data_IF_802974677736
#
_entry.id   IF_802974677736
#
_cell.length_a   1.000
_cell.length_b   1.000
_cell.length_c   1.000
_cell.angle_alpha   90.00
_cell.angle_beta   90.00
_cell.angle_gamma   90.00
#
_symmetry.space_group_name_H-M   'P 1'
#
loop_
_entity.id
_entity.type
_entity.pdbx_description
1 polymer ?
#
# COMPACT_ATOMS: atom_id res chain seq x y z
N UNK A 1 -11.99 19.01 10.82
CA UNK A 1 -10.68 19.15 9.62
C UNK A 1 -9.30 19.21 10.62
N UNK A 2 -8.80 17.77 10.76
CA UNK A 2 -7.36 18.38 11.67
C UNK A 2 -6.37 18.90 10.22
N UNK A 3 -5.59 19.66 9.96
CA UNK A 3 -4.64 20.33 9.20
C UNK A 3 -3.53 19.81 9.80
N UNK A 4 -3.00 19.11 9.33
CA UNK A 4 -1.49 18.62 9.40
C UNK A 4 -1.29 16.96 8.82
N UNK A 5 0.16 16.61 9.34
CA UNK A 5 0.46 15.72 9.16
C UNK A 5 0.13 14.83 9.41
N UNK A 6 -0.52 13.47 8.73
CA UNK A 6 -1.57 11.83 9.07
C UNK A 6 -0.37 11.44 10.33
N UNK A 7 -0.90 11.26 11.18
CA UNK A 7 -0.40 10.67 12.74
C UNK A 7 0.43 9.25 12.06
N UNK A 8 1.46 8.90 12.84
CA UNK A 8 2.28 7.83 12.48
C UNK A 8 1.85 6.88 13.10
N UNK A 9 1.57 5.80 13.09
CA UNK A 9 1.13 4.00 13.65
C UNK A 9 2.17 4.52 14.88
N UNK A 10 1.25 3.93 16.05
CA UNK A 10 2.32 3.74 17.32
C UNK A 10 3.14 2.73 17.42
N UNK A 11 3.36 1.71 16.66
CA UNK A 11 4.28 0.89 16.07
C UNK A 11 5.61 1.81 15.96
N UNK A 12 5.40 2.39 14.46
CA UNK A 12 6.59 2.89 14.08
C UNK A 12 6.89 3.67 14.55
N UNK A 13 6.29 4.55 15.64
CA UNK A 13 6.40 5.77 16.87
C UNK A 13 7.14 4.93 17.96
N UNK A 14 7.51 3.97 18.09
CA UNK A 14 7.94 2.95 19.08
C UNK A 14 9.25 2.45 18.44
N UNK A 15 9.10 1.80 17.01
CA UNK A 15 10.31 1.59 16.55
C UNK A 15 11.00 3.01 16.24
N UNK A 16 11.10 4.09 16.18
CA UNK A 16 11.33 5.17 15.83
C UNK A 16 12.14 5.59 17.62
N UNK A 17 11.86 4.89 18.61
CA UNK A 17 12.16 5.66 19.59
C UNK A 17 11.36 7.19 20.58
N UNK A 18 9.80 7.28 19.88
CA UNK A 18 9.93 8.36 19.97
C UNK A 18 9.25 8.88 21.07
N UNK A 19 9.06 7.10 22.32
CA UNK A 19 7.96 6.98 23.59
C UNK A 19 9.01 6.78 24.83
N UNK A 20 11.15 6.84 24.20
CA UNK A 20 11.50 7.14 25.05
C UNK A 20 11.75 7.95 26.28
N UNK A 21 11.07 8.99 25.98
CA UNK A 21 11.07 10.54 26.59
C UNK A 21 9.95 10.57 27.37
N UNK A 22 8.96 10.29 26.90
CA UNK A 22 7.56 10.43 27.00
C UNK A 22 6.76 8.75 26.70
N UNK A 23 6.91 8.04 27.38
CA UNK A 23 5.87 7.12 27.62
C UNK A 23 4.46 6.83 27.79
N UNK A 24 3.97 7.77 28.22
CA UNK A 24 2.33 8.43 28.81
C UNK A 24 1.72 8.76 27.34
N UNK A 25 2.13 8.97 26.27
CA UNK A 25 2.45 9.60 25.07
C UNK A 25 1.42 8.52 23.76
N UNK A 26 2.02 7.30 24.59
CA UNK A 26 1.82 5.88 23.73
C UNK A 26 0.90 5.64 23.56
N UNK A 27 0.00 5.21 22.31
CA UNK A 27 -1.84 4.87 22.19
C UNK A 27 -1.42 3.23 22.51
N UNK A 28 -1.79 2.71 24.04
CA UNK A 28 -1.84 1.28 24.17
C UNK A 28 -3.19 1.01 23.33
N UNK A 29 -4.34 1.77 23.21
CA UNK A 29 -5.61 1.21 22.37
C UNK A 29 -5.49 1.24 21.22
N UNK A 30 -4.64 1.38 20.50
CA UNK A 30 -4.73 1.65 19.14
C UNK A 30 -5.13 0.09 18.60
N UNK A 31 -6.53 0.72 18.00
CA UNK A 31 -6.79 -1.35 16.78
C UNK A 31 -5.56 -1.77 16.11
N UNK A 32 -5.01 -3.12 16.74
CA UNK A 32 -4.37 -4.29 15.92
C UNK A 32 -4.99 -4.94 15.16
N UNK A 33 -5.33 -4.59 13.60
CA UNK A 33 -6.12 -5.46 12.64
C UNK A 33 -4.98 -6.92 12.58
N UNK A 34 -6.56 -7.81 12.51
CA UNK A 34 -5.47 -9.67 13.02
C UNK A 34 -5.04 -9.58 11.41
N UNK A 35 -3.82 -10.16 11.02
CA UNK A 35 -3.82 -10.17 9.91
C UNK A 35 -4.80 -11.81 9.12
N UNK A 36 -4.70 -11.19 7.83
CA UNK A 36 -6.36 -12.46 7.24
C UNK A 36 -6.80 -11.53 5.90
N UNK A 37 -6.73 -12.67 4.61
CA UNK A 37 -6.79 -12.51 3.49
C UNK A 37 -8.33 -11.35 3.70
N UNK A 38 -8.09 -10.70 3.03
CA UNK A 38 -9.55 -9.80 2.13
C UNK A 38 -9.79 -10.36 0.85
N UNK A 39 -11.15 -10.55 1.01
CA UNK A 39 -11.77 -11.07 -0.14
C UNK A 39 -11.91 -10.28 -1.21
N UNK A 40 -11.70 -10.94 -2.65
CA UNK A 40 -11.36 -9.94 -3.58
C UNK A 40 -12.84 -9.68 -4.44
N UNK A 41 -12.99 -8.19 -4.55
CA UNK A 41 -14.28 -7.36 -4.62
C UNK A 41 -15.06 -7.89 -6.29
N UNK A 42 -16.47 -8.40 -6.14
CA UNK A 42 -16.69 -8.56 -7.75
C UNK A 42 -16.19 -7.99 -9.01
N UNK A 43 -16.20 -6.14 -8.51
CA UNK A 43 -15.87 -5.15 -10.00
C UNK A 43 -14.01 -5.35 -9.70
N UNK A 44 -13.24 -5.88 -9.16
CA UNK A 44 -12.22 -6.21 -9.36
C UNK A 44 -11.49 -8.10 -9.95
N UNK A 45 -13.18 -8.73 -9.29
CA UNK A 45 -12.72 -10.13 -9.87
C UNK A 45 -13.25 -9.92 -11.49
N UNK A 46 -13.97 -9.15 -12.03
CA UNK A 46 -14.71 -9.23 -13.40
C UNK A 46 -13.38 -8.53 -14.37
N UNK A 47 -12.29 -7.67 -13.61
CA UNK A 47 -11.39 -6.87 -14.44
C UNK A 47 -10.15 -7.73 -14.11
N UNK A 48 -9.89 -9.00 -15.45
CA UNK A 48 -8.92 -10.08 -15.71
C UNK A 48 -7.21 -9.45 -15.48
N UNK A 49 -7.23 -8.28 -15.94
CA UNK A 49 -6.04 -7.41 -15.56
C UNK A 49 -5.43 -7.19 -13.84
N UNK A 50 -7.33 -6.42 -13.36
CA UNK A 50 -7.45 -6.30 -11.90
C UNK A 50 -6.79 -7.29 -10.93
N UNK A 51 -7.22 -8.52 -11.22
CA UNK A 51 -7.73 -9.76 -10.83
C UNK A 51 -6.35 -10.24 -10.48
N UNK A 52 -5.83 -10.37 -11.87
CA UNK A 52 -4.09 -11.02 -11.50
C UNK A 52 -3.64 -10.38 -10.67
N UNK A 53 -3.47 -8.70 -11.25
CA UNK A 53 -3.23 -7.63 -10.09
C UNK A 53 -3.17 -7.76 -8.49
N UNK A 54 -4.29 -7.89 -8.46
CA UNK A 54 -4.74 -8.43 -6.96
C UNK A 54 -4.10 -9.77 -6.43
N UNK A 55 -4.11 -11.21 -7.19
CA UNK A 55 -3.23 -11.81 -6.50
C UNK A 55 -2.13 -11.28 -6.06
N UNK A 56 -1.47 -11.03 -6.96
CA UNK A 56 0.14 -10.25 -7.04
C UNK A 56 0.43 -9.57 -5.46
N UNK A 57 -0.55 -8.74 -5.41
CA UNK A 57 -0.13 -7.62 -4.42
C UNK A 57 -0.49 -8.37 -2.96
N UNK A 58 -1.44 -9.08 -2.96
CA UNK A 58 -1.64 -9.54 -1.94
C UNK A 58 -0.84 -10.81 -1.37
N UNK A 59 -0.16 -11.82 -2.24
CA UNK A 59 1.35 -12.32 -2.29
C UNK A 59 2.53 -11.18 -1.64
N UNK A 60 2.80 -10.83 -1.86
CA UNK A 60 3.53 -9.50 -1.65
C UNK A 60 3.76 -8.83 -0.31
N UNK A 61 2.24 -8.68 -0.07
CA UNK A 61 1.78 -7.95 1.40
C UNK A 61 1.71 -9.25 2.40
N UNK A 62 1.24 -10.49 1.62
CA UNK A 62 1.27 -11.54 3.01
C UNK A 62 3.42 -11.95 3.25
N UNK A 63 4.11 -11.95 2.61
CA UNK A 63 5.30 -12.34 2.45
C UNK A 63 6.07 -11.48 3.69
N UNK A 64 5.16 -9.90 3.24
CA UNK A 64 5.66 -8.58 4.31
C UNK A 64 5.23 -9.13 5.80
N UNK A 65 3.98 -9.50 5.75
CA UNK A 65 3.23 -9.80 7.29
C UNK A 65 2.41 -8.80 7.55
N UNK A 66 1.45 -7.66 6.19
CA UNK A 66 1.39 -6.52 5.86
C UNK A 66 -0.02 -7.00 5.57
N UNK A 67 -0.50 -7.99 5.27
CA UNK A 67 -1.62 -8.15 4.51
C UNK A 67 -3.08 -8.20 5.85
N UNK A 68 -3.96 -7.33 5.32
CA UNK A 68 -4.83 -7.15 6.52
C UNK A 68 -6.64 -7.17 5.37
N UNK A 69 -7.48 -7.51 6.11
CA UNK A 69 -8.53 -7.50 5.58
C UNK A 69 -9.20 -6.23 5.51
N UNK A 70 -8.43 -5.40 6.60
CA UNK A 70 -9.05 -4.19 6.48
C UNK A 70 -8.59 -3.23 5.45
N UNK A 71 -8.09 -3.26 4.50
CA UNK A 71 -7.25 -3.04 3.20
C UNK A 71 -7.76 -3.47 2.08
N UNK A 72 -8.84 -4.19 2.33
CA UNK A 72 -9.20 -4.44 0.94
C UNK A 72 -9.62 -3.39 0.00
N UNK A 73 -10.30 -1.95 0.45
CA UNK A 73 -10.67 -1.07 -0.23
C UNK A 73 -9.19 -0.66 -0.77
N UNK A 74 -8.60 0.02 -0.60
CA UNK A 74 -6.88 0.10 -0.64
C UNK A 74 -6.38 -0.48 -1.58
N UNK A 75 -6.45 -2.13 -1.74
CA UNK A 75 -6.12 -3.17 -2.63
C UNK A 75 -7.08 -3.15 -3.96
N UNK A 76 -7.96 -3.20 -3.81
CA UNK A 76 -9.29 -3.05 -4.37
C UNK A 76 -8.77 -1.97 -5.96
N UNK A 77 -8.65 -0.50 -5.04
CA UNK A 77 -8.24 0.48 -5.99
C UNK A 77 -7.46 0.83 -6.51
N UNK A 78 -6.17 0.05 -6.19
CA UNK A 78 -4.49 -0.50 -6.59
C UNK A 78 -5.09 -1.53 -7.79
N UNK A 79 -5.52 -2.11 -7.64
CA UNK A 79 -5.75 -2.84 -9.10
C UNK A 79 -6.78 -2.52 -10.15
N UNK A 80 -7.69 -1.94 -9.60
CA UNK A 80 -8.11 -0.78 -10.63
C UNK A 80 -7.79 -0.01 -11.41
N UNK A 81 -6.70 1.27 -10.98
CA UNK A 81 -6.27 1.90 -10.90
C UNK A 81 -4.77 1.21 -11.83
N UNK A 82 -4.27 0.54 -11.43
CA UNK A 82 -3.31 -0.62 -12.43
C UNK A 82 -3.94 -1.33 -13.73
N UNK A 83 -5.15 -1.32 -13.54
CA UNK A 83 -6.03 -2.17 -15.16
C UNK A 83 -6.20 -0.99 -15.96
N UNK A 84 -6.49 0.25 -15.74
CA UNK A 84 -6.76 1.51 -16.36
C UNK A 84 -5.84 1.98 -16.79
N UNK A 85 -4.46 2.05 -16.08
CA UNK A 85 -3.07 2.64 -16.22
C UNK A 85 -3.06 2.03 -17.73
N UNK A 86 -2.55 0.50 -17.89
CA UNK A 86 -2.56 -0.15 -18.63
C UNK A 86 -3.21 -0.28 -19.88
N UNK A 87 -4.55 0.38 -19.86
CA UNK A 87 -5.76 0.74 -20.68
C UNK A 87 -5.79 1.76 -21.45
N UNK A 88 -5.20 2.88 -20.79
CA UNK A 88 -4.95 4.49 -20.91
C UNK A 88 -3.39 4.40 -22.04
N UNK A 89 -2.42 3.40 -21.06
CA UNK A 89 -1.09 3.26 -22.48
C UNK A 89 -1.53 3.02 -23.36
N UNK A 90 -2.28 2.00 -23.65
CA UNK A 90 -2.27 1.55 -24.89
C UNK A 90 -2.57 3.04 -26.26
N UNK A 91 -3.12 3.52 -25.63
CA UNK A 91 -4.09 4.93 -26.38
C UNK A 91 -3.00 5.74 -26.60
N UNK A 92 -1.57 6.14 -25.39
CA UNK A 92 -0.59 6.84 -26.04
C UNK A 92 0.51 6.58 -26.00
N UNK A 93 0.78 5.42 -26.32
CA UNK A 93 1.78 4.54 -26.73
C UNK A 93 2.36 5.01 -28.26
N UNK A 94 3.68 5.05 -28.39
CA UNK A 94 3.76 5.20 -30.03
C UNK A 94 4.29 7.16 -30.14
N UNK A 95 4.10 7.65 -29.06
CA UNK A 95 3.87 9.28 -29.11
C UNK A 95 2.78 10.05 -28.97
N UNK A 96 1.85 9.03 -29.07
CA UNK A 96 0.35 9.68 -29.24
C UNK A 96 -0.38 10.56 -27.63
N UNK A 97 0.09 11.86 -27.78
CA UNK A 97 0.05 12.42 -26.28
C UNK A 97 -0.35 13.70 -26.43
N UNK A 98 -0.43 14.47 -27.93
CA UNK A 98 -0.70 15.58 -28.68
C UNK A 98 -1.48 15.54 -29.54
N UNK A 99 -2.44 16.65 -29.35
CA UNK A 99 -3.11 16.88 -30.89
C UNK A 99 -3.23 18.61 -31.14
N UNK A 100 -3.41 18.72 -32.10
CA UNK A 100 -3.99 20.55 -32.70
C UNK A 100 -5.14 20.46 -32.22
N UNK A 101 -5.39 21.68 -31.39
CA UNK A 101 -6.88 22.09 -31.29
C UNK A 101 -7.40 23.02 -32.28
N UNK A 102 -8.34 23.50 -32.46
CA UNK A 102 -9.26 23.97 -33.42
C UNK A 102 -8.43 25.59 -33.61
N UNK A 103 -7.81 26.00 -33.08
CA UNK A 103 -6.55 27.02 -33.23
C UNK A 103 -5.40 26.92 -33.58
N UNK A 104 -5.43 25.21 -33.79
CA UNK A 104 -3.58 25.47 -34.22
C UNK A 104 -3.23 25.04 -33.21
N UNK A 105 -3.22 25.48 -31.97
CA UNK A 105 -2.28 25.07 -30.65
C UNK A 105 -1.46 23.35 -30.30
N UNK A 106 -0.96 23.49 -30.06
CA UNK A 106 -0.75 22.18 -29.64
C UNK A 106 -1.44 22.20 -28.21
N UNK A 107 -1.85 21.08 -27.56
CA UNK A 107 -2.61 20.65 -26.58
C UNK A 107 -2.70 18.78 -26.23
N UNK A 108 -3.19 18.78 -24.50
CA UNK A 108 -2.14 17.49 -24.05
C UNK A 108 -3.55 16.58 -24.59
N UNK A 109 -3.49 14.90 -24.97
CA UNK A 109 -5.09 14.23 -25.17
C UNK A 109 -5.19 14.18 -23.67
N UNK A 110 -7.19 14.28 -23.62
CA UNK A 110 -7.43 13.89 -22.33
C UNK A 110 -6.89 12.56 -21.63
N UNK A 111 -6.89 11.33 -22.88
CA UNK A 111 -6.46 10.29 -22.42
C UNK A 111 -4.34 9.97 -21.95
N UNK A 112 -3.65 10.90 -21.73
CA UNK A 112 -2.26 11.54 -21.34
C UNK A 112 -2.84 12.03 -19.85
N UNK A 113 -3.57 13.08 -20.32
CA UNK A 113 -3.58 13.89 -18.72
C UNK A 113 -4.44 12.63 -17.50
N UNK A 114 -5.54 11.84 -18.39
CA UNK A 114 -6.01 10.82 -17.39
C UNK A 114 -4.76 9.12 -16.81
N UNK A 115 -3.92 8.77 -17.77
CA UNK A 115 -2.47 8.64 -17.44
C UNK A 115 -1.91 9.35 -16.59
N UNK A 116 -1.24 10.35 -16.15
CA UNK A 116 -1.01 10.74 -15.51
C UNK A 116 -1.32 10.62 -14.49
N UNK A 117 -2.47 11.31 -13.76
CA UNK A 117 -3.34 11.45 -12.78
C UNK A 117 -3.50 9.74 -12.36
N UNK A 118 -3.47 8.93 -12.92
CA UNK A 118 -3.75 7.74 -12.48
C UNK A 118 -2.80 6.94 -11.93
N UNK A 119 -1.25 7.15 -12.67
CA UNK A 119 0.16 7.00 -12.40
C UNK A 119 0.35 7.64 -10.88
N UNK A 120 -0.13 8.65 -10.82
CA UNK A 120 0.19 9.61 -9.72
C UNK A 120 -0.55 9.73 -8.39
N UNK A 121 -2.24 8.56 -8.55
CA UNK A 121 -2.63 7.64 -7.86
C UNK A 121 -1.93 6.52 -7.17
N UNK A 122 -1.28 5.82 -8.42
CA UNK A 122 -0.62 4.11 -8.43
C UNK A 122 0.19 4.78 -7.37
N UNK A 123 1.61 5.50 -7.59
CA UNK A 123 2.24 5.30 -6.79
C UNK A 123 1.87 6.23 -5.48
N UNK A 124 1.40 6.69 -5.02
CA UNK A 124 0.38 7.45 -3.51
C UNK A 124 -0.05 5.86 -2.83
N UNK A 125 -0.75 5.09 -3.64
CA UNK A 125 -1.04 4.14 -2.97
C UNK A 125 -0.08 2.51 -2.77
N UNK A 126 0.63 2.88 -3.57
CA UNK A 126 1.86 1.68 -4.14
C UNK A 126 2.62 2.26 -2.29
N UNK A 127 2.76 3.29 -2.04
CA UNK A 127 3.88 3.83 -1.28
C UNK A 127 2.64 3.84 0.28
N UNK A 128 1.36 3.91 0.08
CA UNK A 128 0.39 3.64 1.92
C UNK A 128 0.71 2.00 1.76
N UNK A 129 0.64 0.90 0.85
CA UNK A 129 0.71 -0.40 0.96
C UNK A 129 2.32 -0.97 1.59
N UNK A 130 3.03 0.25 1.14
CA UNK A 130 4.48 -0.61 1.76
C UNK A 130 5.42 -1.17 0.55
N UNK A 131 5.10 -1.22 -0.70
CA UNK A 131 5.17 -1.45 -2.10
C UNK A 131 6.47 -0.45 -2.27
N UNK A 132 6.89 0.22 -2.13
CA UNK A 132 7.66 1.10 -2.32
C UNK A 132 9.54 1.09 -1.19
N UNK A 133 10.75 1.23 -2.11
CA UNK A 133 11.76 1.01 -1.60
C UNK A 133 11.26 2.18 0.00
N UNK A 134 11.33 3.16 -0.47
CA UNK A 134 11.13 4.34 1.07
C UNK A 134 10.23 4.08 2.39
N UNK A 135 8.82 3.64 2.14
CA UNK A 135 8.04 2.97 2.22
C UNK A 135 8.48 2.08 3.02
N UNK A 136 9.10 0.73 2.68
CA UNK A 136 9.51 -0.39 3.49
C UNK A 136 10.53 -0.18 4.29
N UNK A 137 11.79 1.07 4.07
CA UNK A 137 12.38 1.24 5.32
C UNK A 137 11.87 2.09 6.47
N UNK A 138 10.60 2.38 6.21
CA UNK A 138 9.92 3.04 7.03
C UNK A 138 9.15 2.34 8.25
N UNK A 139 8.80 0.91 7.45
CA UNK A 139 7.68 -0.17 8.28
C UNK A 139 9.29 -1.16 8.78
N UNK A 140 8.97 -1.12 9.81
CA UNK A 140 9.31 -2.17 10.63
C UNK A 140 8.02 -3.37 10.53
N UNK A 141 8.22 -4.22 9.46
CA UNK A 141 7.36 -5.68 9.97
C UNK A 141 7.20 -6.26 11.05
N UNK A 142 6.08 -6.05 11.87
CA UNK A 142 6.24 -7.22 13.17
C UNK A 142 6.85 -8.31 12.62
N UNK A 143 8.02 -8.60 13.44
CA UNK A 143 8.88 -9.83 13.42
C UNK A 143 7.57 -10.69 13.78
N UNK A 144 7.31 -12.10 12.74
CA UNK A 144 6.58 -13.48 13.16
C UNK A 144 7.28 -13.16 14.84
N UNK A 145 6.74 -13.65 15.81
CA UNK A 145 7.37 -13.79 17.10
C UNK A 145 8.20 -15.46 17.16
N UNK A 146 9.34 -14.52 17.54
CA UNK A 146 10.49 -16.10 17.05
C UNK A 146 9.97 -16.79 18.35
N UNK A 147 9.08 -17.22 18.64
CA UNK A 147 8.68 -18.24 19.56
C UNK A 147 10.48 -18.09 19.84
N UNK A 148 11.05 -17.39 21.60
CA UNK A 148 12.08 -17.43 22.05
C UNK A 148 12.57 -18.76 22.49
N UNK A 149 12.72 -19.29 21.37
CA UNK A 149 13.75 -20.98 22.01
C UNK A 149 14.13 -20.75 22.73
N UNK A 150 15.33 -19.41 23.19
CA UNK A 150 16.05 -19.29 24.07
C UNK A 150 15.61 -19.39 25.18
N UNK A 151 14.11 -18.67 25.19
CA UNK A 151 13.46 -18.38 26.98
C UNK A 151 12.32 -20.18 27.17
N UNK A 152 12.29 -20.25 26.22
CA UNK A 152 12.05 -21.96 26.22
C UNK A 152 12.81 -22.82 26.96
N UNK A 153 13.88 -22.75 26.31
CA UNK A 153 14.80 -23.66 26.49
C UNK A 153 15.15 -23.19 27.93
N UNK A 154 15.59 -21.65 28.89
CA UNK A 154 15.76 -21.26 29.88
C UNK A 154 14.68 -21.94 30.91
N UNK A 155 13.48 -22.21 30.57
CA UNK A 155 12.05 -22.66 31.32
C UNK A 155 12.35 -24.07 31.70
N UNK A 156 13.29 -24.66 30.53
CA UNK A 156 13.40 -26.25 30.60
C UNK A 156 14.26 -26.32 31.61
N UNK A 157 15.35 -25.56 31.43
CA UNK A 157 17.02 -25.72 32.45
C UNK A 157 16.78 -25.11 33.70
N UNK A 158 15.61 -23.99 34.15
CA UNK A 158 15.25 -23.75 35.58
C UNK A 158 14.26 -24.48 36.52
N UNK A 159 13.45 -25.72 35.78
CA UNK A 159 12.68 -26.13 36.10
C UNK A 159 12.45 -27.31 36.81
#
# INVERSE_FOLDING_TARGET
VVKGRKPKATAVKVAEGSFVKHPERRNHEEPKPKLSDPRIPEHVEADPVAKSRWYWVCDQLREMNLLHATDQGLIAGYCIDYSLMLHLWEHIKGGNVSHLNEKGNASTKPEANAFDKVCTRLMKREAELGLTPSSRARLRAPQAEEEDVFQEWLKRATG
#
